data_IF_717584709429
#
_entry.id   IF_717584709429
#
_cell.length_a   1.000
_cell.length_b   1.000
_cell.length_c   1.000
_cell.angle_alpha   90.00
_cell.angle_beta   90.00
_cell.angle_gamma   90.00
#
_symmetry.space_group_name_H-M   'P 1'
#
loop_
_entity.id
_entity.type
_entity.pdbx_description
1 polymer ?
#
# COMPACT_ATOMS: atom_id res chain seq x y z
N UNK A 1 -24.65 -17.58 8.80
CA UNK A 1 -23.60 -17.51 9.87
C UNK A 1 -22.57 -17.33 8.82
N UNK A 2 -21.87 -16.18 9.00
CA UNK A 2 -20.54 -16.03 7.88
C UNK A 2 -19.20 -16.65 8.73
N UNK A 3 -18.31 -17.31 7.84
CA UNK A 3 -17.52 -18.00 8.48
C UNK A 3 -16.15 -17.41 9.35
N UNK A 4 -15.28 -17.81 9.94
CA UNK A 4 -13.94 -17.16 10.37
C UNK A 4 -13.38 -16.30 8.89
N UNK A 5 -13.02 -15.25 9.24
CA UNK A 5 -11.76 -14.59 8.71
C UNK A 5 -11.00 -15.19 8.14
N UNK A 6 -10.65 -15.14 6.85
CA UNK A 6 -9.52 -16.03 6.28
C UNK A 6 -9.10 -15.38 4.93
N UNK A 7 -7.18 -15.58 5.04
CA UNK A 7 -6.49 -14.86 3.39
C UNK A 7 -6.55 -16.19 2.59
N UNK A 8 -6.41 -15.59 1.78
CA UNK A 8 -6.35 -16.25 0.58
C UNK A 8 -5.23 -16.80 0.03
N UNK A 9 -4.91 -17.87 0.01
CA UNK A 9 -2.94 -18.31 0.05
C UNK A 9 -2.82 -17.74 -1.26
N UNK A 10 -3.19 -17.94 -3.09
CA UNK A 10 -2.95 -17.58 -3.48
C UNK A 10 -3.04 -16.29 -4.35
N UNK A 11 -3.64 -15.55 -3.61
CA UNK A 11 -3.35 -13.65 -3.51
C UNK A 11 -2.79 -12.78 -2.79
N UNK A 12 -2.38 -13.78 -1.44
CA UNK A 12 -1.49 -13.46 -0.35
C UNK A 12 0.45 -14.06 -1.10
N UNK A 13 0.19 -15.06 -1.84
CA UNK A 13 1.40 -15.00 -2.34
C UNK A 13 1.56 -14.10 -3.52
N UNK A 14 0.56 -14.01 -4.68
CA UNK A 14 1.02 -13.22 -5.63
C UNK A 14 0.94 -11.82 -4.76
N UNK A 15 0.31 -11.08 -4.14
CA UNK A 15 0.72 -9.68 -3.79
C UNK A 15 1.42 -9.75 -2.80
N UNK A 16 1.75 -10.56 -1.76
CA UNK A 16 2.84 -10.14 -1.01
C UNK A 16 4.03 -10.04 -1.12
N UNK A 17 5.11 -9.56 -0.71
CA UNK A 17 6.47 -9.46 -0.86
C UNK A 17 7.02 -10.65 -0.87
N UNK A 18 7.74 -11.81 -1.39
CA UNK A 18 8.17 -13.30 -0.92
C UNK A 18 8.90 -13.03 0.38
N UNK A 19 9.69 -12.36 0.59
CA UNK A 19 9.90 -12.25 2.04
C UNK A 19 8.88 -12.76 3.27
N UNK A 20 7.88 -12.25 3.26
CA UNK A 20 6.53 -12.23 3.92
C UNK A 20 5.21 -13.68 3.74
N UNK A 21 5.41 -14.32 2.27
CA UNK A 21 5.18 -15.42 2.57
C UNK A 21 4.62 -16.62 3.13
N UNK A 22 5.84 -16.35 4.17
CA UNK A 22 5.51 -17.46 5.29
C UNK A 22 4.62 -16.76 6.45
N UNK A 23 4.79 -15.23 6.54
CA UNK A 23 3.95 -15.26 7.61
C UNK A 23 2.39 -14.93 7.54
N UNK A 24 1.74 -15.70 6.38
CA UNK A 24 0.43 -15.55 6.09
C UNK A 24 -0.42 -15.96 7.40
N UNK A 25 -0.33 -17.10 7.57
CA UNK A 25 -0.74 -17.83 9.08
C UNK A 25 -0.94 -17.46 10.31
N UNK A 26 0.45 -16.36 10.65
CA UNK A 26 0.35 -15.59 11.27
C UNK A 26 -0.47 -14.46 11.36
N UNK A 27 -0.45 -13.91 10.50
CA UNK A 27 -1.69 -12.56 10.14
C UNK A 27 -2.37 -13.25 10.14
N UNK A 28 -3.42 -14.23 9.87
CA UNK A 28 -4.78 -14.86 9.81
C UNK A 28 -5.04 -15.01 10.95
N UNK A 29 -3.98 -15.61 11.97
CA UNK A 29 -4.42 -15.95 13.45
C UNK A 29 -4.52 -14.41 14.33
N UNK A 30 -3.90 -13.75 13.88
CA UNK A 30 -3.99 -12.47 14.74
C UNK A 30 -4.87 -11.17 14.17
N UNK A 31 -5.49 -11.74 12.82
CA UNK A 31 -6.32 -10.99 12.08
C UNK A 31 -8.20 -11.74 13.24
N UNK A 32 -7.76 -12.41 12.86
CA UNK A 32 -8.82 -13.57 13.74
C UNK A 32 -9.47 -12.95 15.15
N UNK A 33 -8.22 -13.27 16.25
CA UNK A 33 -8.34 -12.43 17.32
C UNK A 33 -8.54 -10.97 17.31
N UNK A 34 -8.11 -10.25 16.34
CA UNK A 34 -8.45 -8.63 16.45
C UNK A 34 -10.12 -8.80 15.81
N UNK A 35 -10.66 -9.09 14.99
CA UNK A 35 -11.90 -9.25 14.48
C UNK A 35 -12.61 -9.63 15.42
N UNK A 36 -12.39 -10.24 16.96
CA UNK A 36 -13.68 -10.89 17.88
C UNK A 36 -13.99 -9.82 18.63
N UNK A 37 -13.01 -8.60 18.55
CA UNK A 37 -13.27 -6.84 18.91
C UNK A 37 -13.79 -6.45 18.38
N UNK A 38 -15.05 -5.55 19.06
CA UNK A 38 -16.18 -4.67 19.01
C UNK A 38 -15.47 -3.60 17.25
N UNK A 39 -14.51 -3.02 17.56
CA UNK A 39 -14.34 -1.99 16.07
C UNK A 39 -13.75 -3.11 15.27
N UNK A 40 -13.33 -4.17 15.32
CA UNK A 40 -12.96 -5.47 14.52
C UNK A 40 -13.54 -6.21 13.78
N UNK A 41 -14.97 -6.95 14.73
CA UNK A 41 -16.70 -7.27 13.74
C UNK A 41 -16.76 -5.55 12.90
N UNK A 42 -16.93 -4.52 12.94
CA UNK A 42 -17.29 -3.77 12.42
C UNK A 42 -16.28 -3.14 11.06
N UNK A 43 -15.20 -3.33 11.25
CA UNK A 43 -14.03 -3.41 9.92
C UNK A 43 -14.14 -4.67 9.53
N UNK A 44 -14.79 -6.09 9.78
CA UNK A 44 -14.69 -6.94 9.24
C UNK A 44 -16.12 -7.09 8.17
N UNK A 45 -16.96 -6.35 8.53
CA UNK A 45 -18.25 -6.16 7.87
C UNK A 45 -18.38 -5.39 7.03
N UNK A 46 -17.42 -4.20 6.54
CA UNK A 46 -16.74 -3.73 5.20
C UNK A 46 -15.79 -4.22 4.26
N UNK A 47 -14.51 -5.10 5.04
CA UNK A 47 -13.35 -5.49 4.68
C UNK A 47 -13.96 -6.95 3.95
N UNK A 48 -15.33 -7.58 3.89
CA UNK A 48 -15.74 -8.40 3.24
C UNK A 48 -15.94 -7.95 2.08
N UNK A 49 -16.40 -6.74 1.65
CA UNK A 49 -17.38 -6.34 0.61
C UNK A 49 -16.30 -5.83 -0.35
N UNK A 50 -16.51 -6.04 -1.51
CA UNK A 50 -16.28 -5.66 -2.47
C UNK A 50 -16.72 -4.12 -2.63
N UNK A 51 -15.35 -3.03 -2.68
CA UNK A 51 -16.29 -1.84 -2.78
C UNK A 51 -16.54 -1.24 -0.75
N UNK A 52 -16.40 -2.02 -0.49
CA UNK A 52 -16.62 -1.84 0.94
C UNK A 52 -15.91 -0.68 1.60
N UNK A 53 -16.34 0.42 1.88
CA UNK A 53 -15.99 1.24 3.04
C UNK A 53 -16.24 1.62 4.35
N UNK A 54 -15.53 2.26 5.10
CA UNK A 54 -15.26 2.82 6.30
C UNK A 54 -15.55 4.45 5.97
N UNK A 55 -16.32 5.46 6.63
CA UNK A 55 -16.30 6.75 6.73
C UNK A 55 -15.98 7.18 8.05
N UNK A 56 -15.28 7.92 8.37
CA UNK A 56 -14.62 8.50 9.26
C UNK A 56 -14.36 9.53 9.64
N UNK A 57 -14.10 10.19 11.00
CA UNK A 57 -14.27 12.11 11.11
C UNK A 57 -12.55 12.32 12.15
N UNK A 58 -12.73 13.51 12.37
CA UNK A 58 -11.06 13.74 13.27
C UNK A 58 -11.29 12.75 14.48
N UNK A 59 -10.61 12.15 15.00
CA UNK A 59 -10.58 11.16 16.22
C UNK A 59 -11.01 9.76 15.83
N UNK A 60 -11.48 9.64 14.72
CA UNK A 60 -12.25 8.42 14.62
C UNK A 60 -11.15 7.31 14.39
N UNK A 61 -11.09 6.16 14.60
CA UNK A 61 -10.14 5.03 14.29
C UNK A 61 -9.78 4.71 12.46
N UNK A 62 -8.87 5.02 12.38
CA UNK A 62 -8.29 4.61 10.94
C UNK A 62 -8.83 3.38 10.57
N UNK A 63 -9.18 2.64 9.71
CA UNK A 63 -8.98 1.25 9.61
C UNK A 63 -7.94 0.34 8.73
N UNK A 64 -7.13 0.65 9.25
CA UNK A 64 -6.04 -0.23 9.17
C UNK A 64 -5.76 -1.64 9.74
N UNK A 65 -5.88 -2.67 10.17
CA UNK A 65 -5.12 -3.88 10.37
C UNK A 65 -4.07 -3.83 10.28
N UNK A 66 -2.69 -3.35 10.95
CA UNK A 66 -1.65 -3.62 10.68
C UNK A 66 -0.72 -3.92 12.41
N UNK A 67 0.06 -5.27 11.16
CA UNK A 67 0.79 -6.14 11.87
C UNK A 67 2.45 -5.61 11.90
N UNK A 68 3.16 -5.94 12.52
CA UNK A 68 4.60 -5.82 12.70
C UNK A 68 5.04 -6.90 13.15
N UNK A 69 5.94 -7.15 12.26
CA UNK A 69 7.04 -8.76 12.17
C UNK A 69 8.20 -8.20 12.55
N UNK A 70 9.24 -8.58 13.48
CA UNK A 70 10.66 -8.33 13.64
C UNK A 70 11.24 -9.26 13.32
N UNK A 71 12.67 -9.39 13.35
CA UNK A 71 13.47 -10.42 12.49
C UNK A 71 14.04 -11.36 14.32
N UNK A 72 13.55 -10.44 14.67
CA UNK A 72 13.63 -11.46 16.31
C UNK A 72 12.59 -12.18 16.90
N UNK A 73 11.82 -12.32 15.86
CA UNK A 73 10.85 -13.55 15.78
C UNK A 73 9.62 -13.05 16.86
N UNK A 74 9.77 -11.30 16.96
CA UNK A 74 8.38 -10.45 17.70
C UNK A 74 7.55 -10.62 16.69
N UNK A 75 6.35 -10.28 17.24
CA UNK A 75 4.91 -9.87 15.98
C UNK A 75 4.24 -9.49 16.90
N UNK A 76 3.37 -8.08 16.65
CA UNK A 76 2.41 -7.65 17.09
C UNK A 76 1.36 -6.45 16.30
N UNK A 77 -0.05 -6.78 16.70
CA UNK A 77 -0.27 -5.76 15.97
C UNK A 77 -0.70 -4.53 16.69
N UNK A 78 0.20 -3.50 15.72
CA UNK A 78 0.32 -2.07 16.18
C UNK A 78 -1.16 -1.54 16.53
N UNK A 79 -0.67 -0.47 18.04
CA UNK A 79 -2.01 0.57 18.12
C UNK A 79 -2.53 0.97 17.45
N UNK A 80 -3.89 1.30 16.93
CA UNK A 80 -4.65 1.57 16.13
C UNK A 80 -4.77 3.60 15.75
N UNK A 81 -4.11 3.59 14.73
CA UNK A 81 -4.14 5.35 14.54
C UNK A 81 -5.43 5.95 14.35
N UNK A 82 -5.53 7.28 14.75
CA UNK A 82 -6.73 7.65 14.79
C UNK A 82 -6.51 9.35 13.69
N UNK A 83 -8.10 9.34 13.10
CA UNK A 83 -7.78 10.29 11.93
C UNK A 83 -7.16 11.92 12.51
N UNK A 84 -6.32 12.81 12.01
CA UNK A 84 -6.14 13.97 12.43
C UNK A 84 -6.80 15.12 11.15
N UNK A 85 -6.98 16.19 11.72
CA UNK A 85 -7.61 17.29 10.88
C UNK A 85 -6.02 17.61 9.93
N UNK A 86 -6.88 17.54 8.44
CA UNK A 86 -5.73 17.38 7.35
C UNK A 86 -4.90 16.10 6.95
N UNK A 87 -5.32 15.20 7.93
CA UNK A 87 -5.05 13.85 7.34
C UNK A 87 -5.41 13.74 5.66
N UNK A 88 -5.08 13.21 4.78
CA UNK A 88 -4.74 12.93 2.92
C UNK A 88 -5.11 11.65 3.39
N UNK A 89 -5.78 11.09 2.15
CA UNK A 89 -6.37 9.95 2.12
C UNK A 89 -6.21 10.14 0.02
N UNK A 90 -5.80 8.90 -0.57
CA UNK A 90 -6.44 8.62 -1.67
C UNK A 90 -7.49 7.87 -1.71
N UNK A 91 -8.43 8.84 -2.14
CA UNK A 91 -9.71 7.85 -2.69
C UNK A 91 -9.67 7.80 -4.45
N UNK A 92 -9.96 6.35 -4.57
CA UNK A 92 -10.33 6.16 -5.76
C UNK A 92 -11.66 6.22 -5.96
N UNK A 93 -12.44 7.65 -6.64
CA UNK A 93 -13.97 7.98 -7.31
C UNK A 93 -14.12 8.46 -5.92
N UNK A 94 -14.86 9.45 -6.50
CA UNK A 94 -16.48 10.09 -5.54
C UNK A 94 -17.63 9.78 -5.58
N UNK A 95 -17.72 9.24 -7.06
CA UNK A 95 -19.20 9.22 -7.55
C UNK A 95 -20.15 8.08 -7.24
N UNK A 96 -21.14 7.76 -5.77
CA UNK A 96 -22.12 6.64 -6.30
C UNK A 96 -21.28 5.01 -4.58
N UNK A 97 -21.39 6.02 -3.78
CA UNK A 97 -21.35 5.12 -2.33
C UNK A 97 -22.47 4.71 -2.50
N UNK A 98 -22.56 3.04 -2.34
CA UNK A 98 -23.24 2.34 -2.18
C UNK A 98 -24.78 2.68 -0.57
N UNK A 99 -24.17 3.62 0.02
CA UNK A 99 -25.02 4.75 1.20
C UNK A 99 -26.16 5.70 0.53
N UNK A 100 -25.83 6.08 -0.59
CA UNK A 100 -26.83 6.77 -1.53
C UNK A 100 -26.13 8.75 -0.97
N UNK A 101 -25.39 8.75 0.06
CA UNK A 101 -24.92 10.10 0.99
C UNK A 101 -23.49 10.61 0.36
N UNK A 102 -23.69 11.73 0.34
CA UNK A 102 -22.48 12.54 -0.26
C UNK A 102 -21.78 12.58 0.64
N UNK A 103 -20.63 12.64 0.55
CA UNK A 103 -19.46 13.11 1.66
C UNK A 103 -19.69 13.91 2.34
N UNK A 104 -19.50 14.09 3.71
CA UNK A 104 -19.68 15.60 4.48
C UNK A 104 -17.90 16.30 4.60
N UNK A 105 -18.77 17.31 4.98
CA UNK A 105 -17.35 18.30 5.05
C UNK A 105 -16.14 17.56 6.17
N UNK A 106 -14.77 17.59 5.98
CA UNK A 106 -14.04 17.07 7.13
C UNK A 106 -14.37 15.45 7.28
N UNK A 107 -15.25 14.92 6.93
CA UNK A 107 -14.99 13.27 6.51
C UNK A 107 -14.12 12.25 5.57
N UNK A 108 -13.86 11.56 6.00
CA UNK A 108 -12.87 10.93 4.93
C UNK A 108 -13.50 9.18 4.78
N UNK A 109 -13.59 8.85 3.66
CA UNK A 109 -14.12 7.64 3.43
C UNK A 109 -13.34 6.57 2.55
N UNK A 110 -12.65 5.65 3.88
CA UNK A 110 -11.58 4.65 3.45
C UNK A 110 -11.70 3.17 3.51
N UNK A 111 -11.13 2.54 2.45
CA UNK A 111 -11.10 1.02 2.37
C UNK A 111 -10.57 0.35 3.70
N UNK A 112 -10.99 -0.78 4.34
CA UNK A 112 -10.27 -1.30 5.33
C UNK A 112 -9.05 -2.12 4.51
N UNK A 113 -7.97 -1.58 5.13
CA UNK A 113 -6.35 -2.09 4.71
C UNK A 113 -6.18 -3.17 5.54
N UNK A 114 -5.02 -4.75 5.11
CA UNK A 114 -4.48 -4.93 5.78
C UNK A 114 -3.09 -4.49 5.45
N UNK A 115 -2.01 -4.50 6.49
CA UNK A 115 -0.54 -3.68 6.55
C UNK A 115 0.52 -4.64 6.98
N UNK A 116 0.99 -4.83 6.66
CA UNK A 116 2.71 -5.64 7.19
C UNK A 116 3.78 -5.31 6.90
N UNK A 117 4.50 -4.84 8.16
CA UNK A 117 5.77 -4.14 8.36
C UNK A 117 6.77 -5.57 8.87
N UNK A 118 7.57 -5.66 7.83
CA UNK A 118 8.92 -6.55 8.40
C UNK A 118 9.86 -5.47 8.62
N UNK A 119 10.55 -5.32 9.71
CA UNK A 119 11.40 -4.80 10.35
C UNK A 119 12.57 -5.58 10.40
N UNK A 120 13.77 -5.11 9.93
CA UNK A 120 15.21 -5.90 10.35
C UNK A 120 16.56 -5.25 10.50
N UNK A 121 16.24 -3.93 10.64
CA UNK A 121 17.66 -3.16 11.20
C UNK A 121 16.94 -2.73 12.69
N UNK A 122 18.21 -3.30 13.80
CA UNK A 122 18.12 -2.93 14.92
C UNK A 122 17.41 -1.48 15.40
N UNK A 123 17.94 -0.78 14.62
CA UNK A 123 17.69 0.71 15.30
C UNK A 123 16.23 0.77 15.28
N UNK A 124 15.62 0.18 13.80
CA UNK A 124 13.53 0.63 13.49
C UNK A 124 13.13 -0.39 14.56
N UNK A 125 13.91 -1.96 15.16
CA UNK A 125 13.24 -2.51 15.81
C UNK A 125 13.16 -2.00 17.11
N UNK A 126 14.12 -1.31 17.69
CA UNK A 126 14.06 -0.51 18.93
C UNK A 126 13.05 0.10 18.70
N UNK A 127 12.87 1.62 17.91
CA UNK A 127 12.24 2.24 17.50
C UNK A 127 10.26 1.76 17.56
N UNK A 128 10.22 0.66 16.87
CA UNK A 128 8.99 0.14 17.04
C UNK A 128 8.31 -0.60 18.12
N UNK A 129 9.52 -1.31 18.77
CA UNK A 129 8.93 -1.67 20.05
C UNK A 129 8.10 -0.19 21.57
N UNK A 130 8.74 0.80 21.22
CA UNK A 130 8.61 1.98 21.78
C UNK A 130 7.31 3.07 20.87
N UNK A 131 6.52 1.80 19.78
CA UNK A 131 5.83 2.79 19.10
C UNK A 131 6.17 4.22 18.09
N UNK A 132 7.39 4.41 18.35
CA UNK A 132 8.36 5.50 17.80
C UNK A 132 8.74 5.29 16.51
N UNK A 133 7.42 6.39 15.56
CA UNK A 133 7.94 6.17 13.95
C UNK A 133 8.39 7.47 13.68
N UNK A 134 8.86 8.70 14.34
CA UNK A 134 9.97 9.56 14.02
C UNK A 134 10.81 9.48 14.27
N UNK A 135 11.88 8.07 14.08
CA UNK A 135 13.01 8.20 14.18
C UNK A 135 13.78 8.41 13.25
N UNK A 136 14.70 9.23 13.29
CA UNK A 136 15.99 9.82 12.28
C UNK A 136 16.52 8.72 11.70
N UNK A 137 16.40 8.68 10.59
CA UNK A 137 17.15 7.64 9.53
C UNK A 137 18.88 7.39 9.22
N UNK A 138 19.36 8.36 10.33
CA UNK A 138 21.27 8.39 10.40
C UNK A 138 21.30 6.87 10.99
N UNK A 139 20.67 6.34 11.55
CA UNK A 139 20.70 5.04 12.31
C UNK A 139 20.46 3.84 11.74
N UNK A 140 19.88 3.72 10.61
CA UNK A 140 19.11 2.85 9.57
C UNK A 140 20.13 2.51 8.73
N UNK A 141 20.16 1.34 8.59
CA UNK A 141 21.01 0.30 7.80
C UNK A 141 20.39 -0.12 6.80
N UNK A 142 19.02 -0.94 6.87
CA UNK A 142 18.43 -1.69 5.69
C UNK A 142 16.90 -0.87 6.30
N UNK A 143 16.36 -0.48 5.24
CA UNK A 143 14.86 0.16 5.38
C UNK A 143 14.19 -1.38 5.76
N UNK A 144 13.08 -0.68 6.53
CA UNK A 144 11.53 -1.73 6.77
C UNK A 144 10.95 -1.77 5.46
N UNK A 145 10.33 -2.98 5.02
CA UNK A 145 9.68 -3.17 4.09
C UNK A 145 8.16 -3.55 4.22
N UNK A 146 7.37 -2.66 3.90
CA UNK A 146 5.59 -2.75 4.05
C UNK A 146 5.21 -2.98 3.36
N UNK A 147 4.24 -4.13 3.09
CA UNK A 147 3.09 -4.09 2.45
C UNK A 147 2.00 -3.68 2.75
N UNK A 148 0.91 -3.35 2.00
CA UNK A 148 -0.66 -2.99 2.46
C UNK A 148 -1.55 -3.33 1.33
N UNK A 149 -2.46 -3.53 1.67
CA UNK A 149 -3.50 -3.76 0.31
C UNK A 149 -5.17 -3.77 0.94
N UNK A 150 -6.24 -2.99 -0.09
CA UNK A 150 -7.11 -3.20 0.72
C UNK A 150 -7.74 -4.60 0.94
N UNK A 151 -8.23 -5.07 2.57
CA UNK A 151 -8.53 -6.17 3.07
C UNK A 151 -9.63 -7.45 2.11
N UNK A 152 -10.85 -6.61 1.06
CA UNK A 152 -11.12 -7.10 0.45
C UNK A 152 -10.48 -8.33 -0.28
N UNK A 153 -9.20 -7.90 -1.06
CA UNK A 153 -8.63 -8.13 -2.18
C UNK A 153 -7.82 -9.29 -1.48
N UNK A 154 -7.93 -10.02 -0.14
CA UNK A 154 -6.86 -10.89 0.67
C UNK A 154 -7.79 -11.75 1.15
N UNK A 155 -8.92 -11.16 1.85
CA UNK A 155 -9.80 -11.49 2.24
C UNK A 155 -11.15 -12.31 1.94
N UNK A 156 -11.67 -11.92 0.67
CA UNK A 156 -13.02 -11.94 -0.14
C UNK A 156 -12.50 -11.45 -1.34
N UNK A 157 -11.52 -12.57 -2.64
CA UNK A 157 -11.03 -11.65 -3.41
C UNK A 157 -11.79 -12.73 -4.73
N UNK A 158 -12.29 -11.12 -5.81
CA UNK A 158 -12.65 -11.66 -7.23
C UNK A 158 -11.79 -12.16 -7.65
N UNK A 159 -11.88 -13.20 -8.90
CA UNK A 159 -10.89 -13.28 -9.75
C UNK A 159 -9.61 -13.81 -9.42
N UNK A 160 -8.82 -13.98 -10.37
CA UNK A 160 -7.75 -15.20 -10.42
C UNK A 160 -6.45 -14.09 -10.32
N UNK A 161 -5.25 -14.39 -9.74
CA UNK A 161 -4.60 -13.63 -9.44
C UNK A 161 -3.10 -13.41 -10.81
N UNK A 162 -3.30 -14.45 -12.05
CA UNK A 162 -2.38 -15.07 -13.11
C UNK A 162 -3.13 -13.95 -13.98
N UNK A 163 -4.78 -13.51 -13.94
CA UNK A 163 -5.49 -12.77 -14.74
C UNK A 163 -5.53 -11.55 -14.67
N UNK A 164 -5.43 -11.45 -13.51
CA UNK A 164 -5.59 -9.83 -12.78
C UNK A 164 -4.12 -8.84 -13.08
N UNK A 165 -4.95 -7.11 -13.47
CA UNK A 165 -4.15 -6.13 -13.85
C UNK A 165 -4.09 -5.59 -12.24
N UNK A 166 -2.93 -5.33 -11.66
CA UNK A 166 -2.97 -4.68 -10.40
C UNK A 166 -2.06 -3.54 -10.62
N UNK A 167 -3.04 -2.21 -9.66
CA UNK A 167 -2.59 -0.94 -9.37
C UNK A 167 -1.51 -0.71 -8.53
N UNK A 168 -0.41 -0.31 -8.23
CA UNK A 168 0.38 -0.36 -7.48
C UNK A 168 0.91 1.16 -7.30
N UNK A 169 1.62 1.44 -6.05
CA UNK A 169 2.23 2.53 -5.14
C UNK A 169 3.61 1.59 -4.68
N UNK A 170 4.76 2.49 -4.75
CA UNK A 170 5.80 2.51 -4.21
C UNK A 170 6.03 3.69 -3.57
N UNK A 171 6.35 3.60 -2.33
CA UNK A 171 6.29 5.31 -1.35
C UNK A 171 7.88 4.51 -0.56
N UNK A 172 8.56 5.75 -0.72
CA UNK A 172 9.53 5.47 0.52
C UNK A 172 10.12 7.10 0.80
N UNK A 173 10.85 7.35 2.07
CA UNK A 173 11.29 8.06 2.75
C UNK A 173 11.52 7.92 4.71
N UNK A 174 11.82 9.23 5.08
CA UNK A 174 12.08 9.13 5.93
C UNK A 174 10.96 9.29 7.41
N UNK A 175 11.43 8.93 8.34
CA UNK A 175 10.42 9.31 10.23
C UNK A 175 9.16 9.51 9.81
N UNK A 176 8.59 11.20 9.94
CA UNK A 176 7.66 11.42 9.63
C UNK A 176 6.34 11.38 8.40
N UNK A 177 7.00 10.75 7.38
CA UNK A 177 6.85 10.66 6.24
C UNK A 177 6.04 8.86 6.15
N UNK A 178 6.13 8.27 6.99
CA UNK A 178 5.66 7.27 7.12
C UNK A 178 4.50 7.25 7.63
N UNK A 179 3.86 5.93 6.86
CA UNK A 179 4.30 5.10 5.77
C UNK A 179 3.57 5.53 4.72
N UNK A 180 2.90 6.83 4.10
CA UNK A 180 1.91 7.21 3.41
C UNK A 180 2.67 8.44 2.86
N UNK A 181 3.07 9.34 3.50
CA UNK A 181 3.36 10.81 3.31
C UNK A 181 5.27 10.95 2.33
N UNK A 182 5.77 9.86 2.22
CA UNK A 182 6.90 9.55 1.74
C UNK A 182 6.87 9.98 -0.05
N UNK A 183 8.31 10.50 -0.45
CA UNK A 183 8.26 10.14 -2.44
C UNK A 183 7.41 8.46 -2.40
N UNK A 184 7.04 8.92 -3.81
CA UNK A 184 6.25 7.88 -4.27
C UNK A 184 6.13 7.80 -6.12
N UNK A 185 5.71 6.46 -6.45
CA UNK A 185 5.62 5.96 -8.00
C UNK A 185 4.74 5.24 -7.97
N UNK A 186 3.07 5.70 -9.29
CA UNK A 186 2.14 4.64 -8.88
C UNK A 186 2.89 3.64 -10.30
N UNK A 187 2.07 2.55 -10.82
CA UNK A 187 2.17 1.89 -11.97
C UNK A 187 1.16 0.70 -11.78
N UNK A 188 0.84 0.41 -13.10
CA UNK A 188 -0.14 -0.56 -13.09
C UNK A 188 0.86 -2.07 -14.03
N UNK A 189 0.60 -3.18 -14.09
CA UNK A 189 0.90 -4.18 -14.16
C UNK A 189 -0.15 -5.32 -14.63
N UNK A 190 0.24 -6.06 -15.37
CA UNK A 190 -0.45 -7.30 -15.83
C UNK A 190 0.19 -8.47 -15.14
N UNK A 191 1.34 -8.27 -15.19
CA UNK A 191 2.63 -8.96 -14.04
C UNK A 191 2.58 -8.66 -12.85
N UNK A 192 3.01 -9.62 -12.20
CA UNK A 192 3.63 -9.27 -10.92
C UNK A 192 4.27 -8.27 -11.10
N UNK A 193 3.70 -7.27 -9.64
CA UNK A 193 4.42 -5.89 -9.09
C UNK A 193 5.64 -6.01 -8.72
N UNK A 194 6.19 -7.70 -7.99
CA UNK A 194 7.22 -7.85 -7.41
C UNK A 194 8.53 -8.17 -8.45
N UNK A 195 7.75 -8.53 -9.72
CA UNK A 195 8.86 -8.13 -10.82
C UNK A 195 9.35 -6.78 -11.58
N UNK A 196 8.11 -5.97 -11.68
CA UNK A 196 8.37 -4.81 -11.44
C UNK A 196 9.29 -4.10 -10.90
N UNK A 197 9.01 -4.06 -9.54
CA UNK A 197 9.90 -4.00 -8.35
C UNK A 197 11.69 -4.12 -8.85
N UNK A 198 12.03 -5.60 -8.96
CA UNK A 198 13.31 -5.74 -9.44
C UNK A 198 13.60 -5.47 -10.45
N UNK A 199 13.01 -5.39 -11.46
CA UNK A 199 13.26 -4.60 -12.88
C UNK A 199 14.05 -2.74 -12.29
N UNK A 200 12.75 -2.32 -11.70
CA UNK A 200 12.74 -0.98 -11.23
C UNK A 200 14.61 -0.69 -10.35
N UNK A 201 14.75 -2.15 -9.18
CA UNK A 201 15.71 -1.87 -8.95
C UNK A 201 16.94 -2.54 -9.51
N UNK A 202 16.67 -2.96 -10.34
CA UNK A 202 18.19 -3.56 -11.51
C UNK A 202 18.37 -2.03 -12.57
N UNK A 203 17.41 -1.70 -12.96
CA UNK A 203 17.21 -0.61 -13.43
C UNK A 203 17.69 0.84 -12.98
N UNK A 204 18.15 1.61 -11.60
CA UNK A 204 18.37 2.08 -11.13
C UNK A 204 19.80 1.83 -10.53
N UNK A 205 20.14 0.67 -10.41
CA UNK A 205 21.68 0.02 -10.03
C UNK A 205 22.04 0.64 -10.79
N UNK A 206 21.78 0.24 -12.40
CA UNK A 206 22.52 0.33 -13.87
C UNK A 206 22.72 2.24 -14.13
N UNK A 207 22.50 2.78 -12.63
CA UNK A 207 22.59 4.48 -13.22
C UNK A 207 21.15 5.02 -14.44
N UNK A 208 20.04 4.29 -14.52
CA UNK A 208 19.07 4.55 -15.34
C UNK A 208 18.61 6.13 -14.56
N UNK A 209 18.42 6.86 -15.54
CA UNK A 209 17.96 8.62 -15.45
C UNK A 209 16.53 8.88 -15.38
N UNK A 210 15.51 7.62 -15.45
CA UNK A 210 14.30 7.92 -14.95
C UNK A 210 13.92 8.60 -13.30
N UNK A 211 13.12 10.10 -13.06
CA UNK A 211 12.60 10.59 -11.65
C UNK A 211 12.81 9.65 -10.57
N UNK A 212 12.04 8.49 -11.06
CA UNK A 212 11.89 7.61 -9.60
C UNK A 212 13.00 6.71 -9.36
N UNK A 213 13.93 6.34 -10.03
CA UNK A 213 15.52 5.28 -10.62
C UNK A 213 16.18 6.14 -9.59
N UNK A 214 16.05 7.81 -10.63
CA UNK A 214 17.40 9.21 -9.64
C UNK A 214 17.07 8.80 -8.06
N UNK A 215 16.10 9.35 -7.60
CA UNK A 215 15.89 9.80 -6.86
C UNK A 215 15.56 8.26 -5.43
N UNK A 216 14.78 7.22 -5.57
CA UNK A 216 15.18 6.52 -4.89
C UNK A 216 16.66 5.99 -4.87
N UNK A 217 17.68 6.10 -5.65
CA UNK A 217 19.29 5.89 -5.78
C UNK A 217 19.72 7.10 -4.70
N UNK A 218 19.35 8.08 -4.74
CA UNK A 218 19.84 9.65 -4.39
C UNK A 218 18.88 9.05 -2.79
N UNK A 219 18.16 9.20 -2.45
CA UNK A 219 17.80 8.95 -0.89
C UNK A 219 18.49 7.68 -0.46
N UNK A 220 18.82 6.36 -0.52
CA UNK A 220 19.27 5.38 0.07
C UNK A 220 20.71 5.60 -0.13
N UNK A 221 21.43 6.24 -1.45
CA UNK A 221 23.01 6.57 -1.03
C UNK A 221 23.17 7.68 0.14
N UNK A 222 22.10 8.42 0.38
CA UNK A 222 21.95 9.53 1.61
C UNK A 222 21.64 9.14 2.75
N UNK A 223 21.04 7.87 2.61
CA UNK A 223 20.43 7.49 4.07
C UNK A 223 19.53 7.82 4.54
N UNK A 224 18.24 8.36 3.74
CA UNK A 224 16.69 9.07 3.57
C UNK A 224 16.00 8.29 3.87
N UNK A 225 16.35 7.22 3.80
CA UNK A 225 15.46 6.03 3.76
C UNK A 225 15.28 4.95 4.74
N UNK A 226 13.99 5.16 5.44
CA UNK A 226 13.65 4.09 6.45
C UNK A 226 12.79 3.32 6.57
N UNK A 227 12.02 3.23 5.16
CA UNK A 227 11.13 2.56 5.15
C UNK A 227 10.86 2.10 2.97
N UNK A 228 10.77 1.16 2.88
CA UNK A 228 9.76 1.15 1.51
C UNK A 228 8.48 0.39 1.36
N UNK A 229 7.70 0.95 0.52
CA UNK A 229 6.03 0.58 1.12
C UNK A 229 6.09 0.07 -0.17
N UNK A 230 5.01 -0.61 -0.48
CA UNK A 230 4.42 -1.39 -1.36
C UNK A 230 3.26 -1.87 -1.02
N UNK A 231 2.32 -0.54 -1.65
CA UNK A 231 1.20 -0.57 -1.29
C UNK A 231 0.13 -0.92 -2.52
N UNK A 232 -0.71 -2.04 -2.69
CA UNK A 232 -1.71 -2.14 -3.62
C UNK A 232 -2.86 -1.52 -3.35
N UNK A 233 -3.16 -1.09 -4.30
CA UNK A 233 -4.49 -0.02 -4.15
C UNK A 233 -5.75 -0.29 -4.62
N UNK A 234 -5.48 -1.24 -5.93
CA UNK A 234 -6.69 -1.89 -6.43
C UNK A 234 -6.18 -3.04 -7.73
N UNK A 235 -7.17 -3.97 -7.80
CA UNK A 235 -6.90 -5.26 -8.40
C UNK A 235 -8.11 -5.31 -9.36
N UNK A 236 -8.18 -5.41 -11.07
CA UNK A 236 -8.72 -5.36 -11.32
C UNK A 236 -8.97 -6.47 -12.53
N UNK A 237 -10.15 -7.13 -13.22
CA UNK A 237 -9.62 -8.42 -14.78
C UNK A 237 -9.88 -7.14 -15.80
N UNK A 238 -10.66 -6.26 -15.91
CA UNK A 238 -11.34 -5.22 -16.54
C UNK A 238 -10.14 -3.84 -16.81
N UNK A 239 -9.26 -3.85 -17.91
CA UNK A 239 -8.16 -3.42 -18.00
C UNK A 239 -8.99 -1.44 -18.34
N UNK A 240 -10.07 -1.42 -19.04
CA UNK A 240 -10.78 -0.12 -19.18
C UNK A 240 -11.02 1.17 -17.97
N UNK A 241 -11.73 -0.14 -16.89
CA UNK A 241 -11.69 0.39 -15.75
C UNK A 241 -10.30 0.67 -14.59
N UNK A 242 -9.15 -0.12 -14.66
CA UNK A 242 -7.90 0.46 -14.68
C UNK A 242 -7.60 1.38 -14.66
N UNK A 243 -7.37 1.94 -16.25
CA UNK A 243 -6.90 3.20 -16.76
C UNK A 243 -7.80 4.36 -16.33
N UNK A 244 -9.15 4.30 -16.23
CA UNK A 244 -9.96 5.13 -15.31
C UNK A 244 -9.25 5.58 -13.86
N UNK A 245 -9.22 4.39 -13.51
CA UNK A 245 -8.87 4.50 -11.67
C UNK A 245 -7.37 5.46 -11.89
N UNK A 246 -6.24 4.84 -12.67
CA UNK A 246 -5.02 5.24 -12.63
C UNK A 246 -4.73 6.53 -12.87
N UNK A 247 -5.82 7.13 -14.06
CA UNK A 247 -5.85 8.16 -14.34
C UNK A 247 -6.59 9.71 -13.58
N UNK A 248 -7.67 8.55 -13.01
CA UNK A 248 -8.08 9.31 -11.54
C UNK A 248 -7.25 9.80 -10.42
N UNK A 249 -6.36 8.83 -10.73
CA UNK A 249 -5.53 8.81 -9.11
C UNK A 249 -4.25 10.26 -9.48
N UNK A 250 -3.85 9.47 -10.88
CA UNK A 250 -2.81 10.43 -11.65
C UNK A 250 -3.01 11.98 -11.60
N UNK A 251 -4.40 12.46 -11.76
CA UNK A 251 -4.66 13.73 -12.27
C UNK A 251 -4.88 14.34 -10.49
N UNK A 252 -5.39 13.77 -9.84
CA UNK A 252 -6.06 14.11 -8.37
C UNK A 252 -4.12 14.43 -7.63
N UNK A 253 -3.38 13.75 -8.43
CA UNK A 253 -1.90 13.97 -7.43
C UNK A 253 -0.68 14.92 -8.62
N UNK A 254 -1.32 15.38 -9.57
CA UNK A 254 -0.55 16.01 -10.50
C UNK A 254 0.56 17.07 -10.10
N UNK A 255 -0.50 17.79 -9.04
CA UNK A 255 0.43 19.04 -8.37
C UNK A 255 1.28 18.71 -7.24
N UNK A 256 1.03 17.48 -6.98
CA UNK A 256 1.65 16.70 -5.49
C UNK A 256 3.56 16.54 -5.69
N UNK A 257 4.56 17.41 -5.42
CA UNK A 257 5.80 17.28 -5.33
C UNK A 257 6.89 15.55 -5.51
N UNK A 258 6.14 15.70 -4.66
CA UNK A 258 6.63 13.82 -4.09
C UNK A 258 6.19 13.06 -5.01
N UNK A 259 5.58 13.35 -6.10
CA UNK A 259 5.07 12.46 -7.25
C UNK A 259 5.96 11.99 -8.32
N UNK A 260 6.68 10.68 -8.45
CA UNK A 260 8.03 10.77 -9.35
C UNK A 260 7.54 9.82 -10.44
N UNK A 261 6.04 9.93 -11.19
CA UNK A 261 5.98 9.55 -12.47
C UNK A 261 6.24 10.75 -13.61
N UNK A 262 6.59 10.23 -14.01
CA UNK A 262 7.11 10.88 -15.76
C UNK A 262 5.96 11.47 -16.94
N UNK A 263 5.24 10.55 -16.57
CA UNK A 263 4.10 10.28 -17.89
C UNK A 263 2.80 10.60 -17.42
N UNK A 264 1.57 11.18 -17.84
CA UNK A 264 0.39 10.64 -17.04
C UNK A 264 -0.12 9.79 -17.20
N UNK A 265 -0.78 8.79 -16.27
CA UNK A 265 -1.21 7.37 -16.29
C UNK A 265 -2.52 7.40 -17.24
N UNK A 266 -2.54 6.46 -17.75
CA UNK A 266 -3.89 6.07 -18.40
C UNK A 266 -3.71 5.54 -20.19
N UNK A 267 -4.55 6.09 -21.33
CA UNK A 267 -5.02 5.65 -22.75
C UNK A 267 -3.44 6.43 -23.33
N UNK A 268 -3.08 7.72 -22.77
CA UNK A 268 -2.09 8.73 -23.37
C UNK A 268 -1.05 8.31 -23.31
N UNK A 269 -0.12 7.80 -21.77
CA UNK A 269 0.66 7.32 -21.84
C UNK A 269 1.18 6.00 -22.55
N UNK A 270 0.03 5.17 -22.98
CA UNK A 270 0.64 3.94 -23.44
C UNK A 270 0.21 4.03 -25.18
N UNK A 271 -0.05 5.00 -25.98
CA UNK A 271 -0.08 5.40 -27.12
C UNK A 271 1.59 6.19 -27.16
N UNK A 272 2.31 6.34 -26.11
CA UNK A 272 3.52 6.68 -26.20
C UNK A 272 4.90 5.34 -26.18
N UNK A 273 4.20 3.98 -25.57
CA UNK A 273 4.82 2.74 -25.69
C UNK A 273 5.82 2.18 -26.37
N UNK A 274 5.26 2.11 -27.98
CA UNK A 274 5.65 1.80 -29.53
C UNK A 274 6.99 2.92 -29.70
N UNK A 275 7.01 4.25 -29.02
CA UNK A 275 8.07 5.09 -29.29
C UNK A 275 8.80 5.69 -28.33
N UNK A 276 8.75 5.31 -27.98
CA UNK A 276 9.79 5.25 -26.30
C UNK A 276 11.36 4.28 -26.35
N UNK A 277 11.47 4.14 -27.20
CA UNK A 277 12.72 3.53 -27.55
C UNK A 277 13.02 1.99 -26.55
N UNK A 278 12.13 1.28 -25.65
CA UNK A 278 11.96 -0.02 -25.28
C UNK A 278 11.90 -1.60 -25.64
N UNK A 279 12.46 -1.59 -27.37
CA UNK A 279 12.65 -2.73 -28.09
C UNK A 279 13.79 -2.91 -28.20
N UNK A 280 14.10 -4.02 -26.98
CA UNK A 280 14.96 -4.77 -27.10
C UNK A 280 15.37 -5.77 -25.80
#
# INVERSE_FOLDING_TARGET
>A
MVGPVSIDRAWWEHLTPTSMHKLRGEVERRLRAWCELDYGKFWLSSARTPGGVIRINAGDAIPDFHVVVMRNGLKFVAPQKRMRAGHRSVSIGTDEYRSGKAQQTGELILSPVIRLDLVTDPALMAAARRFDINMPSAQVTEPSILFSAPAHILIAPNGWPKRSFVLYQHIFGEGGSYPVDGYFYVGITTRSWKTRWTEHRRAMRKGSNLLFHRKLREELESKRVTYIHHKVMAVTTDVEALYEAEEALVRGHWGDSRRLNMIPGGRSGYRHLPNAGLGD
#
